data_IF_826653928133
#
_entry.id   IF_826653928133
#
_cell.length_a   1.000
_cell.length_b   1.000
_cell.length_c   1.000
_cell.angle_alpha   90.00
_cell.angle_beta   90.00
_cell.angle_gamma   90.00
#
_symmetry.space_group_name_H-M   'P 1'
#
loop_
_entity.id
_entity.type
_entity.pdbx_description
1 polymer ?
#
# COMPACT_ATOMS: atom_id res chain seq x y z
N UNK A 1 6.31 6.06 17.71
CA UNK A 1 6.52 4.69 18.84
C UNK A 1 5.68 4.77 19.49
N UNK A 2 4.52 5.22 19.70
CA UNK A 2 3.61 5.46 20.45
C UNK A 2 2.97 4.21 20.54
N UNK A 3 2.19 3.19 19.58
CA UNK A 3 1.32 2.23 19.62
C UNK A 3 1.92 0.89 19.69
N UNK A 4 3.70 0.90 20.01
CA UNK A 4 4.49 -0.12 19.74
C UNK A 4 4.17 -1.35 21.10
N UNK A 5 3.20 -1.31 21.92
CA UNK A 5 3.05 -2.12 22.96
C UNK A 5 1.80 -2.39 22.51
N UNK A 6 1.02 -2.09 22.28
CA UNK A 6 -0.57 -2.33 22.01
C UNK A 6 -0.21 -3.58 20.51
N UNK A 7 -1.29 -4.74 20.73
CA UNK A 7 -1.56 -5.62 19.45
C UNK A 7 -2.47 -4.96 18.84
N UNK A 8 -1.86 -4.23 17.70
CA UNK A 8 -2.91 -3.41 16.56
C UNK A 8 -2.30 -3.90 15.35
N UNK A 9 -1.83 -5.38 15.01
CA UNK A 9 -1.06 -5.98 13.87
C UNK A 9 -2.23 -5.75 13.19
N UNK A 10 -3.36 -6.41 13.37
CA UNK A 10 -4.70 -6.71 12.26
C UNK A 10 -5.03 -5.59 12.39
N UNK A 11 -4.95 -4.24 12.67
CA UNK A 11 -5.75 -2.57 12.86
C UNK A 11 -4.87 -2.15 12.03
N UNK A 12 -3.34 -2.36 11.84
CA UNK A 12 -2.18 -2.22 10.81
C UNK A 12 -2.17 -2.31 9.97
N UNK A 13 -2.28 -3.79 9.48
CA UNK A 13 -2.53 -3.73 7.99
C UNK A 13 -4.35 -3.65 7.06
N UNK A 14 -5.03 -3.38 8.10
CA UNK A 14 -6.20 -2.60 7.39
C UNK A 14 -5.74 -1.01 6.99
N UNK A 15 -4.95 -0.58 7.85
CA UNK A 15 -4.75 0.87 7.29
C UNK A 15 -3.89 1.03 6.18
N UNK A 16 -2.67 -0.13 6.38
CA UNK A 16 -1.64 0.15 5.11
C UNK A 16 -2.22 -0.02 3.88
N UNK A 17 -3.52 -1.11 3.84
CA UNK A 17 -4.31 -1.40 2.60
C UNK A 17 -5.21 -0.13 2.20
N UNK A 18 -5.34 0.56 3.01
CA UNK A 18 -6.09 2.02 2.61
C UNK A 18 -5.14 2.80 2.49
N UNK A 19 -4.30 2.70 3.02
CA UNK A 19 -3.31 3.61 2.55
C UNK A 19 -2.42 3.61 0.86
N UNK A 20 -2.01 2.29 0.87
CA UNK A 20 -1.86 2.19 -0.79
C UNK A 20 -2.74 2.52 -1.96
N UNK A 21 -4.21 2.10 -1.65
CA UNK A 21 -5.15 2.33 -2.25
C UNK A 21 -5.07 4.46 -2.57
N UNK A 22 -4.84 5.37 -1.36
CA UNK A 22 -4.65 6.30 -1.38
C UNK A 22 -3.42 6.54 -2.10
N UNK A 23 -2.07 6.10 -2.06
CA UNK A 23 -1.05 6.09 -3.06
C UNK A 23 -1.18 5.87 -4.50
N UNK A 24 -2.51 4.73 -4.94
CA UNK A 24 -2.33 4.65 -6.14
C UNK A 24 -3.25 5.54 -6.54
N UNK A 25 -4.43 5.91 -5.94
CA UNK A 25 -5.44 7.70 -6.50
C UNK A 25 -4.02 8.49 -6.64
N UNK A 26 -3.64 9.09 -6.08
CA UNK A 26 -2.49 10.05 -5.98
C UNK A 26 -1.77 10.10 -7.15
N UNK A 27 -1.48 8.97 -7.45
CA UNK A 27 -0.76 8.57 -8.94
C UNK A 27 -1.62 8.51 -9.99
N UNK A 28 -2.59 8.12 -9.96
CA UNK A 28 -3.56 8.76 -10.86
C UNK A 28 -4.12 9.84 -11.17
N UNK A 29 -4.30 10.32 -9.98
CA UNK A 29 -4.34 11.81 -10.18
C UNK A 29 -3.48 13.04 -10.71
N UNK A 30 -1.94 12.75 -10.51
CA UNK A 30 -1.23 13.07 -10.90
C UNK A 30 -1.03 13.13 -12.40
N UNK A 31 -1.44 11.92 -13.10
CA UNK A 31 -1.20 12.18 -14.62
C UNK A 31 -2.44 13.07 -14.86
N UNK A 32 -3.56 13.73 -14.66
CA UNK A 32 -4.28 14.47 -14.51
C UNK A 32 -4.83 14.06 -16.16
N UNK A 33 -3.88 14.21 -17.60
CA UNK A 33 -4.29 14.21 -18.83
C UNK A 33 -4.62 12.87 -19.04
N UNK A 34 -5.46 12.38 -20.14
CA UNK A 34 -5.71 10.68 -20.62
C UNK A 34 -4.50 10.08 -21.18
N UNK A 35 -3.74 10.98 -22.10
CA UNK A 35 -2.79 10.51 -23.23
C UNK A 35 -1.90 10.37 -21.80
N UNK A 36 -1.42 10.87 -20.89
CA UNK A 36 -0.27 11.21 -20.22
C UNK A 36 -0.95 9.77 -19.02
N UNK A 37 -1.56 9.37 -18.69
CA UNK A 37 -2.39 8.12 -18.12
C UNK A 37 -2.13 6.91 -19.06
N UNK A 38 -2.51 7.07 -20.56
CA UNK A 38 -2.08 5.87 -21.35
C UNK A 38 -0.81 5.47 -21.38
N UNK A 39 0.15 6.43 -21.53
CA UNK A 39 2.22 6.32 -21.79
C UNK A 39 2.59 5.70 -20.32
N UNK A 40 1.61 6.15 -19.07
CA UNK A 40 2.28 5.86 -17.82
C UNK A 40 2.16 4.32 -17.63
N UNK A 41 1.23 4.25 -18.22
CA UNK A 41 0.10 2.57 -18.20
C UNK A 41 0.98 1.85 -18.99
N UNK A 42 1.65 2.06 -19.65
CA UNK A 42 2.18 1.29 -20.91
C UNK A 42 3.77 1.28 -20.57
N UNK A 43 4.17 2.41 -20.05
CA UNK A 43 5.73 2.49 -19.41
C UNK A 43 5.59 1.03 -18.36
N UNK A 44 4.46 0.87 -17.37
CA UNK A 44 4.20 -0.08 -16.51
C UNK A 44 3.87 -1.08 -16.84
N UNK A 45 4.49 -1.50 -18.10
CA UNK A 45 4.23 -3.08 -18.80
C UNK A 45 2.69 -3.30 -19.18
N UNK A 46 1.82 -2.67 -18.99
CA UNK A 46 0.20 -2.85 -19.31
C UNK A 46 -0.38 -3.06 -20.75
N UNK A 47 -0.70 -3.98 -21.40
CA UNK A 47 -1.27 -4.12 -22.70
C UNK A 47 -1.37 -2.70 -23.36
N UNK A 48 -0.96 -2.23 -24.90
CA UNK A 48 -1.46 -0.94 -25.36
C UNK A 48 -3.34 -0.67 -25.32
N UNK A 49 -3.95 -2.14 -25.83
CA UNK A 49 -5.11 -1.76 -25.57
C UNK A 49 -5.64 -2.02 -24.28
N UNK A 50 -5.06 -2.70 -23.44
CA UNK A 50 -5.69 -2.13 -22.36
C UNK A 50 -5.20 -0.58 -21.30
N UNK A 51 -4.42 -0.33 -21.66
CA UNK A 51 -4.35 0.82 -21.17
C UNK A 51 -5.08 2.35 -21.90
N UNK A 52 -5.62 2.03 -23.18
CA UNK A 52 -6.12 2.77 -23.73
C UNK A 52 -7.24 2.99 -23.52
N UNK A 53 -8.11 1.60 -23.00
CA UNK A 53 -9.50 1.67 -22.27
C UNK A 53 -9.24 2.07 -20.82
N UNK A 54 -8.39 1.62 -20.42
CA UNK A 54 -8.60 2.47 -18.62
C UNK A 54 -7.91 3.87 -18.76
N UNK A 55 -7.16 4.77 -19.48
CA UNK A 55 -6.82 6.04 -19.68
C UNK A 55 -8.43 6.89 -19.96
N UNK A 56 -9.25 6.37 -20.61
CA UNK A 56 -10.51 7.28 -21.27
C UNK A 56 -11.53 6.65 -20.40
N UNK A 57 -11.73 5.72 -19.06
CA UNK A 57 -12.39 5.16 -18.33
C UNK A 57 -13.45 6.64 -17.67
N UNK A 58 -14.86 6.57 -18.08
CA UNK A 58 -15.81 7.65 -17.07
C UNK A 58 -15.60 7.33 -15.36
N UNK A 59 -15.23 5.96 -15.06
CA UNK A 59 -15.25 6.05 -13.27
C UNK A 59 -14.41 6.76 -12.97
N UNK A 60 -14.52 6.56 -12.02
CA UNK A 60 -14.29 8.02 -10.93
C UNK A 60 -12.93 7.42 -10.24
N UNK A 61 -11.64 8.30 -9.95
CA UNK A 61 -10.63 8.15 -9.77
C UNK A 61 -10.26 6.71 -8.30
N UNK A 62 -11.77 7.14 -7.40
CA UNK A 62 -11.27 6.01 -6.60
C UNK A 62 -11.23 4.60 -6.97
N UNK A 63 -12.60 4.56 -7.56
CA UNK A 63 -12.68 3.32 -8.47
C UNK A 63 -11.49 2.92 -9.28
N UNK A 64 -10.96 3.70 -9.80
CA UNK A 64 -9.87 3.29 -10.47
C UNK A 64 -8.51 2.69 -9.78
N UNK A 65 -8.09 3.22 -8.93
CA UNK A 65 -7.04 3.12 -7.61
C UNK A 65 -7.33 1.38 -7.33
N UNK A 66 -8.87 1.65 -7.20
CA UNK A 66 -9.19 0.19 -6.33
C UNK A 66 -9.24 -1.42 -7.20
N UNK A 67 -8.91 -0.97 -8.70
CA UNK A 67 -9.07 -1.84 -10.12
C UNK A 67 -7.79 -2.21 -10.11
N UNK A 68 -8.00 -4.07 -10.41
CA UNK A 68 -7.17 -4.31 -10.67
C UNK A 68 -6.06 -4.25 -11.47
N UNK A 69 -6.24 -2.86 -12.66
CA UNK A 69 -5.23 -2.47 -13.39
C UNK A 69 -3.94 -1.83 -12.55
N UNK A 70 -4.79 -0.78 -11.43
CA UNK A 70 -3.92 -0.39 -10.44
C UNK A 70 -2.94 -1.21 -9.40
N UNK A 71 -3.96 -2.25 -9.09
CA UNK A 71 -3.47 -3.17 -8.03
C UNK A 71 -1.90 -3.58 -8.87
N UNK A 72 -2.34 -4.42 -9.71
CA UNK A 72 -1.29 -5.26 -10.76
C UNK A 72 0.16 -3.93 -11.08
N UNK A 73 -0.13 -2.83 -11.49
CA UNK A 73 0.77 -2.17 -12.00
C UNK A 73 1.53 -1.36 -10.96
N UNK A 74 0.67 -0.95 -9.60
CA UNK A 74 1.22 -0.14 -8.70
C UNK A 74 1.27 -1.10 -7.75
N UNK A 75 2.38 -2.29 -7.28
CA UNK A 75 2.52 -3.34 -6.67
C UNK A 75 3.15 -2.98 -5.10
N UNK A 76 3.36 -3.59 -4.58
CA UNK A 76 3.68 -3.43 -3.04
C UNK A 76 5.23 -2.86 -3.48
N UNK A 77 6.35 -3.77 -4.16
CA UNK A 77 7.60 -3.92 -4.64
C UNK A 77 7.83 -2.82 -5.06
N UNK A 78 7.15 -2.36 -6.65
CA UNK A 78 7.76 -0.80 -6.82
C UNK A 78 7.26 0.56 -5.83
N UNK A 79 6.00 0.60 -5.21
CA UNK A 79 6.46 1.36 -3.96
C UNK A 79 7.36 1.06 -2.79
N UNK A 80 7.83 0.11 -2.14
CA UNK A 80 9.15 -0.13 -1.99
C UNK A 80 10.49 0.35 -2.05
N UNK A 81 10.18 -0.10 -3.62
CA UNK A 81 11.73 0.19 -4.36
C UNK A 81 11.73 2.03 -4.24
N UNK A 82 10.31 2.57 -4.02
CA UNK A 82 10.48 4.12 -4.03
C UNK A 82 10.53 4.65 -2.71
N UNK A 83 10.37 4.29 -1.88
CA UNK A 83 10.80 3.79 -0.51
C UNK A 83 9.89 3.93 0.09
N UNK A 84 8.55 3.40 -0.10
CA UNK A 84 7.43 3.17 0.86
C UNK A 84 7.39 2.37 1.53
N UNK A 85 7.50 2.40 3.16
CA UNK A 85 7.98 1.50 3.92
C UNK A 85 6.17 1.21 4.48
N UNK A 86 6.09 0.03 4.80
CA UNK A 86 5.01 -0.54 5.35
C UNK A 86 4.95 -0.36 6.72
N UNK A 87 3.52 0.31 7.08
CA UNK A 87 3.24 0.44 8.80
C UNK A 87 3.69 -0.87 9.74
N UNK A 88 2.92 -2.08 8.87
CA UNK A 88 2.99 -3.41 9.61
C UNK A 88 5.12 -3.62 9.52
N UNK A 89 5.54 -3.70 8.67
CA UNK A 89 6.85 -3.72 8.84
C UNK A 89 7.46 -3.44 9.83
N UNK A 90 7.25 -1.82 9.57
CA UNK A 90 7.82 -0.81 10.29
C UNK A 90 7.69 -1.40 12.31
N UNK A 91 6.24 -1.43 12.45
CA UNK A 91 5.65 -2.00 13.66
C UNK A 91 6.53 -3.42 14.02
N UNK A 92 6.84 -4.23 13.06
CA UNK A 92 8.08 -5.70 13.53
C UNK A 92 9.13 -5.47 13.96
N UNK A 93 9.93 -4.58 13.46
CA UNK A 93 11.00 -3.91 14.07
C UNK A 93 10.92 -3.12 15.16
N UNK A 94 10.04 -2.70 15.20
CA UNK A 94 10.25 -1.81 16.61
C UNK A 94 9.61 -2.29 17.97
N UNK A 95 8.19 -3.28 18.06
CA UNK A 95 7.38 -3.55 18.56
C UNK A 95 8.57 -4.90 19.64
N UNK A 96 8.75 -4.36 20.91
CA UNK A 96 9.46 -5.11 21.66
C UNK A 96 8.79 -6.43 21.91
N UNK A 97 7.73 -6.76 21.49
CA UNK A 97 7.32 -8.36 21.69
C UNK A 97 7.70 -9.27 20.67
N UNK A 98 8.42 -8.61 19.88
CA UNK A 98 9.03 -9.47 18.68
C UNK A 98 9.97 -9.66 18.47
N UNK A 99 10.73 -8.93 18.90
CA UNK A 99 12.46 -8.92 19.31
C UNK A 99 13.13 -8.94 20.73
N UNK A 100 12.07 -8.32 21.57
CA UNK A 100 12.43 -9.17 23.13
C UNK A 100 12.41 -11.19 23.45
N UNK A 101 13.86 -11.54 23.91
CA UNK A 101 13.86 -13.00 23.78
C UNK A 101 12.96 -13.46 24.84
N UNK A 102 12.90 -14.63 25.03
CA UNK A 102 11.25 -15.24 26.10
C UNK A 102 11.58 -15.30 27.30
N UNK A 103 12.70 -14.88 27.98
CA UNK A 103 13.20 -14.67 29.55
C UNK A 103 12.93 -13.45 29.39
N UNK A 104 12.69 -12.30 28.94
CA UNK A 104 12.52 -11.03 29.37
C UNK A 104 11.06 -10.36 29.85
N UNK A 105 10.05 -11.42 29.17
CA UNK A 105 8.78 -11.17 29.20
C UNK A 105 7.97 -11.04 30.31
N UNK A 106 7.73 -9.99 31.13
CA UNK A 106 7.16 -10.13 32.10
C UNK A 106 5.59 -11.11 32.49
N UNK A 107 6.22 -12.36 33.58
CA UNK A 107 4.62 -13.09 33.73
C UNK A 107 3.56 -12.63 33.76
N UNK A 108 2.87 -12.95 32.80
CA UNK A 108 1.36 -12.12 33.57
C UNK A 108 0.54 -13.34 34.73
N UNK A 109 0.63 -12.97 35.83
CA UNK A 109 0.27 -13.58 36.74
C UNK A 109 -1.50 -13.02 36.41
N UNK A 110 -2.44 -14.26 36.47
CA UNK A 110 -3.59 -14.13 36.21
C UNK A 110 -4.09 -14.22 37.37
N UNK A 111 -4.76 -13.24 38.29
CA UNK A 111 -5.38 -13.11 39.12
C UNK A 111 -6.89 -13.53 39.22
#
# INVERSE_FOLDING_TARGET
NYFKLGNIGSKLKSIDSWTRNRLRYCIWTDWKKPERKRKNLIRLGVPPSKAYQFSRTRKGGWVIAQSPIMVTTITLERLRKRGYESMNDYYEKVSPMFNEPLYTRPVRTVV
#
